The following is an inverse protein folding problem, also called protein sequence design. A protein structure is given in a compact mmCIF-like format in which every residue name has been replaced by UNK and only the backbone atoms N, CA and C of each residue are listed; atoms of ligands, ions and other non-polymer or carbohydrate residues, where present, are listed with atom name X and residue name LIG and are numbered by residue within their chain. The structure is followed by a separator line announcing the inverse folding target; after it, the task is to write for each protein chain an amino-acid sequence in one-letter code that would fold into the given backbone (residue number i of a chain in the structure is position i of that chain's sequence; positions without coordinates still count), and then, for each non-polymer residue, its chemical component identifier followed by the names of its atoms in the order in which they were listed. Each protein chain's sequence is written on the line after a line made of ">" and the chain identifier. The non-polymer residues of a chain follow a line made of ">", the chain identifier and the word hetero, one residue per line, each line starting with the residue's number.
data_IF_240290213562
#
_entry.id   IF_240290213562
#
_cell.length_a   1.000
_cell.length_b   1.000
_cell.length_c   1.000
_cell.angle_alpha   90.00
_cell.angle_beta   90.00
_cell.angle_gamma   90.00
#
_symmetry.space_group_name_H-M   'P 1'
#
loop_
_entity.id
_entity.type
_entity.pdbx_description
1 polymer ?
#
# COMPACT_ATOMS: atom_id res chain seq x y z
N UNK A 1 -6.38 15.12 16.89
CA UNK A 1 -5.37 15.13 16.89
C UNK A 1 -4.65 13.42 16.41
N UNK A 2 -5.62 12.55 16.35
CA UNK A 2 -5.28 11.13 16.07
C UNK A 2 -5.15 11.15 14.58
N UNK A 3 -6.27 12.37 13.78
CA UNK A 3 -5.99 12.34 12.26
C UNK A 3 -4.11 12.66 12.02
N UNK A 4 -3.56 13.87 12.62
CA UNK A 4 -2.39 14.12 12.57
C UNK A 4 -1.25 13.56 12.43
N UNK A 5 -1.39 12.50 13.38
CA UNK A 5 -0.63 10.84 13.99
C UNK A 5 -0.34 10.41 12.72
N UNK A 6 -1.73 9.85 12.28
CA UNK A 6 -1.90 9.48 11.33
C UNK A 6 -2.01 9.73 10.06
N UNK A 7 -2.03 11.11 9.34
CA UNK A 7 -0.83 11.60 8.61
C UNK A 7 0.11 11.50 8.31
N UNK A 8 0.87 11.54 10.01
CA UNK A 8 2.49 11.81 10.45
C UNK A 8 2.83 10.23 9.73
N UNK A 9 2.39 8.78 10.32
CA UNK A 9 2.06 7.61 10.50
C UNK A 9 2.22 7.54 8.75
N UNK A 10 1.81 8.13 7.83
CA UNK A 10 1.40 8.04 6.13
C UNK A 10 2.53 8.41 5.74
N UNK A 11 3.14 9.53 5.94
CA UNK A 11 4.46 9.82 5.27
C UNK A 11 5.94 9.13 5.64
N UNK A 12 5.72 8.76 7.10
CA UNK A 12 6.79 7.70 7.05
C UNK A 12 6.99 6.43 6.35
N UNK A 13 5.42 5.81 6.17
CA UNK A 13 5.31 4.39 5.69
C UNK A 13 5.61 5.01 3.97
N UNK A 14 5.43 6.04 3.42
CA UNK A 14 5.23 6.19 2.40
C UNK A 14 6.84 6.68 1.95
N UNK A 15 7.68 6.77 2.93
CA UNK A 15 9.34 7.24 2.66
C UNK A 15 9.69 5.90 2.92
N UNK A 16 9.20 4.99 3.30
CA UNK A 16 9.48 3.59 3.71
C UNK A 16 9.77 2.62 2.23
N UNK A 17 8.74 3.08 1.66
CA UNK A 17 8.07 2.39 0.52
C UNK A 17 8.94 2.84 -0.34
N UNK A 18 9.57 4.08 -0.92
CA UNK A 18 10.28 4.42 -1.86
C UNK A 18 11.44 4.14 -1.48
N UNK A 19 12.22 4.11 0.00
CA UNK A 19 13.91 3.90 0.31
C UNK A 19 13.87 2.39 -0.24
N UNK A 20 12.83 1.36 -0.42
CA UNK A 20 12.74 0.36 -0.36
C UNK A 20 13.65 -0.27 -1.72
N UNK A 21 14.48 -0.62 -1.87
CA UNK A 21 15.33 -1.57 -2.78
C UNK A 21 14.61 -2.90 -3.25
N UNK A 22 14.01 -3.57 -2.44
CA UNK A 22 13.89 -5.10 -2.78
C UNK A 22 12.26 -4.94 -3.22
N UNK A 23 11.97 -5.30 -4.72
CA UNK A 23 10.55 -4.76 -4.97
C UNK A 23 9.69 -5.65 -3.95
N UNK A 24 9.84 -7.20 -3.75
CA UNK A 24 9.10 -8.07 -2.76
C UNK A 24 8.80 -6.76 -1.73
N UNK A 25 9.42 -6.44 -0.78
CA UNK A 25 9.56 -5.62 0.77
C UNK A 25 8.72 -4.37 0.13
N UNK A 26 9.00 -3.31 -0.83
CA UNK A 26 8.24 -2.50 -1.20
C UNK A 26 6.95 -2.93 -1.08
N UNK A 27 6.53 -4.09 -1.92
CA UNK A 27 5.05 -4.54 -1.75
C UNK A 27 4.36 -4.60 -0.51
N UNK A 28 5.22 -4.98 0.16
CA UNK A 28 4.86 -4.95 1.36
C UNK A 28 4.30 -3.68 2.27
N UNK A 29 5.41 -3.04 2.10
CA UNK A 29 5.24 -1.80 2.42
C UNK A 29 4.24 -0.84 2.05
N UNK A 30 3.73 -0.82 0.70
CA UNK A 30 2.68 -0.49 0.27
C UNK A 30 1.48 -1.28 0.95
N UNK A 31 1.69 -2.23 1.12
CA UNK A 31 0.07 -3.12 1.70
C UNK A 31 -0.25 -2.50 2.92
N UNK A 32 0.76 -2.03 3.93
CA UNK A 32 0.82 -1.48 5.21
C UNK A 32 0.35 -0.12 4.78
N UNK A 33 0.76 0.54 4.37
CA UNK A 33 0.54 1.87 3.61
C UNK A 33 -1.02 2.10 3.61
N UNK A 34 -1.67 1.02 2.49
CA UNK A 34 -3.37 1.14 2.43
C UNK A 34 -3.67 0.87 3.67
N UNK A 35 -3.57 -0.11 4.60
CA UNK A 35 -4.16 -0.29 5.81
C UNK A 35 -4.42 0.94 6.77
N UNK A 36 -3.00 1.78 6.47
CA UNK A 36 -3.26 2.76 7.47
C UNK A 36 -4.24 3.98 6.69
N UNK A 37 -4.15 4.07 5.48
CA UNK A 37 -5.38 5.03 4.69
C UNK A 37 -6.64 4.53 5.19
N UNK A 38 -7.23 2.89 5.34
CA UNK A 38 -8.21 2.69 5.69
C UNK A 38 -8.64 2.94 6.96
N UNK A 39 -7.85 3.08 8.05
CA UNK A 39 -7.91 3.45 9.48
C UNK A 39 -7.84 4.69 9.68
N UNK A 40 -7.26 5.67 8.42
CA UNK A 40 -7.56 6.66 8.62
C UNK A 40 -8.91 7.57 8.50
N UNK A 41 -9.75 6.81 7.09
CA UNK A 41 -10.94 6.66 6.71
C UNK A 41 -12.28 6.56 7.83
N UNK A 42 -11.69 5.26 8.63
CA UNK A 42 -12.89 5.10 9.77
C UNK A 42 -12.20 6.40 10.87
N UNK A 43 -11.50 6.64 11.19
CA UNK A 43 -11.43 7.72 11.80
C UNK A 43 -12.45 8.93 11.47
N UNK A 44 -12.01 9.23 10.03
CA UNK A 44 -12.81 10.31 9.65
C UNK A 44 -14.65 10.11 9.34
N UNK A 45 -15.27 8.85 9.85
CA UNK A 45 -16.05 8.73 9.90
C UNK A 45 -17.10 8.63 8.52
N UNK A 46 -16.40 7.71 7.77
CA UNK A 46 -16.40 7.29 6.72
C UNK A 46 -16.39 5.76 6.39
N UNK A 47 -16.66 5.15 6.87
CA UNK A 47 -16.48 3.56 6.77
C UNK A 47 -16.64 2.87 5.45
N UNK A 48 -17.81 2.94 4.36
CA UNK A 48 -18.11 2.92 3.32
C UNK A 48 -16.99 2.64 2.48
N UNK A 49 -16.33 4.08 2.31
CA UNK A 49 -14.95 4.30 2.21
C UNK A 49 -13.78 3.44 2.41
N UNK A 50 -13.30 3.04 3.53
CA UNK A 50 -12.66 2.77 4.50
C UNK A 50 -12.76 0.99 4.04
N UNK A 51 -13.90 0.81 3.94
CA UNK A 51 -13.79 -1.23 3.23
C UNK A 51 -13.59 -1.07 2.11
N UNK A 52 -13.94 -0.19 1.21
CA UNK A 52 -12.96 -0.03 -0.31
C UNK A 52 -12.04 0.19 -0.42
N UNK A 53 -11.39 0.84 0.65
CA UNK A 53 -10.04 1.22 0.22
C UNK A 53 -9.29 -0.54 1.02
N UNK A 54 -9.39 -0.56 1.73
CA UNK A 54 -8.93 -2.15 2.38
C UNK A 54 -8.95 -3.36 1.68
N UNK A 55 -9.86 -3.13 0.54
CA UNK A 55 -10.09 -4.48 -0.64
C UNK A 55 -9.77 -4.25 -1.76
N UNK A 56 -9.50 -2.75 -1.88
CA UNK A 56 -8.85 -2.22 -2.72
C UNK A 56 -7.22 -1.98 -2.87
N UNK A 57 -6.63 -1.37 -2.18
CA UNK A 57 -5.27 -1.25 -1.90
C UNK A 57 -4.90 -2.39 -1.12
N UNK A 58 -4.95 -2.83 0.14
CA UNK A 58 -4.72 -3.88 1.22
C UNK A 58 -4.85 -4.90 0.09
N UNK A 59 -6.15 -5.51 -0.43
CA UNK A 59 -6.36 -6.94 -1.04
C UNK A 59 -6.15 -6.69 -2.54
N UNK A 60 -6.26 -6.25 -3.44
CA UNK A 60 -6.02 -6.48 -5.10
C UNK A 60 -4.68 -5.54 -5.74
N UNK A 61 -4.56 -4.25 -5.03
CA UNK A 61 -3.00 -3.77 -5.23
C UNK A 61 -2.24 -4.82 -5.03
N UNK A 62 -2.14 -5.09 -3.52
CA UNK A 62 -1.32 -6.25 -3.16
C UNK A 62 -0.93 -7.56 -4.14
N UNK A 63 -2.23 -8.24 -4.37
CA UNK A 63 -2.34 -9.01 -5.30
C UNK A 63 -1.84 -9.19 -6.63
N UNK A 64 -1.74 -7.74 -7.34
CA UNK A 64 -1.54 -7.41 -8.70
C UNK A 64 -0.09 -7.07 -8.71
N UNK A 65 0.29 -6.21 -7.57
CA UNK A 65 1.85 -6.44 -7.54
C UNK A 65 2.69 -7.39 -7.64
N UNK A 66 2.31 -8.21 -6.73
CA UNK A 66 2.82 -9.47 -6.59
C UNK A 66 2.68 -10.96 -7.76
N UNK A 67 2.11 -10.63 -8.30
CA UNK A 67 1.60 -11.17 -9.75
C UNK A 67 2.42 -10.71 -11.08
N UNK A 68 2.49 -9.07 -10.46
CA UNK A 68 3.62 -8.58 -11.66
C UNK A 68 5.01 -8.88 -11.40
N UNK A 69 5.19 -8.74 -10.11
CA UNK A 69 6.86 -9.50 -9.96
C UNK A 69 7.29 -10.91 -9.94
N UNK A 70 6.42 -11.33 -10.12
CA UNK A 70 6.05 -13.01 -10.69
C UNK A 70 6.59 -13.00 -12.33
N UNK A 71 6.20 -12.07 -13.01
CA UNK A 71 6.24 -12.32 -14.52
C UNK A 71 7.53 -11.64 -14.50
N UNK A 72 8.46 -13.18 -14.89
CA UNK A 72 10.26 -12.51 -15.59
C UNK A 72 9.42 -11.76 -16.60
N UNK A 73 10.25 -10.69 -17.06
CA UNK A 73 10.40 -9.74 -17.92
C UNK A 73 11.14 -11.25 -18.90
N UNK A 74 10.07 -10.78 -19.61
CA UNK A 74 10.58 -11.70 -21.52
C UNK A 74 11.81 -11.21 -21.32
N UNK A 75 13.12 -11.33 -21.49
CA UNK A 75 14.28 -10.92 -22.33
C UNK A 75 14.04 -10.93 -23.72
N UNK A 76 13.69 -10.32 -24.26
CA UNK A 76 13.88 -10.03 -25.86
C UNK A 76 15.25 -9.84 -26.06
N UNK A 77 15.81 -11.95 -26.35
CA UNK A 77 17.22 -12.43 -26.77
C UNK A 77 17.29 -11.99 -27.98
N UNK A 78 17.39 -10.65 -28.35
CA UNK A 78 18.11 -10.42 -29.66
C UNK A 78 19.47 -10.66 -29.85
#
# INVERSE_FOLDING_TARGET
>A
MAELLMSILLLLSCCAVVFTRESRIAVLYLCMYSLFVSFLYMLLQAPDIALTELALGAGLTSLVYLVAIKKPEHKDIL
#
